data_IF_553382888158
#
_entry.id   IF_553382888158
#
_cell.length_a   1.000
_cell.length_b   1.000
_cell.length_c   1.000
_cell.angle_alpha   90.00
_cell.angle_beta   90.00
_cell.angle_gamma   90.00
#
_symmetry.space_group_name_H-M   'P 1'
#
loop_
_entity.id
_entity.type
_entity.pdbx_description
1 polymer ?
#
# COMPACT_ATOMS: atom_id res chain seq x y z
N UNK A 1 0.19 -24.85 4.14
CA UNK A 1 -0.74 -23.67 3.39
C UNK A 1 -0.66 -22.45 3.90
N UNK A 2 -0.36 -21.40 3.52
CA UNK A 2 0.01 -20.01 4.20
C UNK A 2 -1.24 -19.42 4.58
N UNK A 3 -1.56 -19.05 5.67
CA UNK A 3 -2.58 -18.06 5.54
C UNK A 3 -3.01 -16.89 4.71
N UNK A 4 -4.27 -16.80 4.39
CA UNK A 4 -4.75 -15.79 3.75
C UNK A 4 -4.44 -14.56 4.29
N UNK A 5 -3.54 -13.75 3.71
CA UNK A 5 -3.60 -12.12 3.92
C UNK A 5 -5.25 -11.15 4.25
N UNK A 6 -4.74 -10.79 5.14
CA UNK A 6 -6.78 -10.01 5.26
C UNK A 6 -6.27 -8.20 4.75
N UNK A 7 -6.09 -8.21 3.61
CA UNK A 7 -6.38 -7.20 3.14
C UNK A 7 -7.34 -5.89 2.89
N UNK A 8 -6.78 -4.97 3.14
CA UNK A 8 -7.68 -3.64 3.47
C UNK A 8 -7.52 -2.46 2.62
N UNK A 9 -8.84 -2.35 2.03
CA UNK A 9 -8.15 -0.77 1.11
C UNK A 9 -8.94 0.30 2.18
N UNK A 10 -8.88 1.13 1.02
CA UNK A 10 -9.15 2.91 2.03
C UNK A 10 -10.47 2.77 1.96
N UNK A 11 -11.34 3.64 2.80
CA UNK A 11 -12.47 3.55 2.36
C UNK A 11 -12.92 4.98 1.65
N UNK A 12 -11.67 5.86 1.40
CA UNK A 12 -11.96 6.76 0.18
C UNK A 12 -11.60 6.35 -1.26
N UNK A 13 -11.10 4.90 -1.59
CA UNK A 13 -11.07 3.96 -2.59
C UNK A 13 -12.19 3.72 -3.40
N UNK A 14 -13.42 4.63 -3.27
CA UNK A 14 -14.70 4.15 -3.82
C UNK A 14 -15.20 6.05 -3.94
N UNK A 15 -16.14 5.55 -5.85
CA UNK A 15 -16.42 7.03 -5.87
C UNK A 15 -16.44 7.34 -7.46
N UNK A 16 -15.56 6.59 -8.52
CA UNK A 16 -15.59 7.02 -9.61
C UNK A 16 -14.47 5.82 -10.28
N UNK A 17 -14.11 6.48 -11.78
CA UNK A 17 -13.56 5.62 -12.94
C UNK A 17 -11.84 5.70 -12.59
N UNK A 18 -11.26 5.32 -11.35
CA UNK A 18 -10.25 4.81 -10.72
C UNK A 18 -10.30 3.86 -9.53
N UNK A 19 -9.97 2.48 -10.37
CA UNK A 19 -9.80 1.54 -9.10
C UNK A 19 -8.59 1.13 -8.99
N UNK A 20 -7.72 2.40 -9.10
CA UNK A 20 -5.89 2.30 -8.74
C UNK A 20 -5.91 2.72 -7.11
N UNK A 21 -6.37 1.72 -6.22
CA UNK A 21 -6.51 1.93 -4.99
C UNK A 21 -5.21 1.03 -4.54
N UNK A 22 -4.40 1.59 -3.30
CA UNK A 22 -3.45 0.60 -2.46
C UNK A 22 -4.45 0.19 -1.58
N UNK A 23 -3.82 -1.19 -1.55
CA UNK A 23 -4.10 -2.19 -0.47
C UNK A 23 -2.91 -2.87 1.05
N UNK A 24 -3.22 -2.82 1.74
CA UNK A 24 -2.46 -3.24 2.91
C UNK A 24 -2.59 -4.49 3.31
N UNK A 25 -1.85 -5.16 3.87
CA UNK A 25 -2.43 -6.26 4.87
C UNK A 25 -0.59 -6.51 5.63
N UNK A 26 -1.10 -7.11 7.16
CA UNK A 26 -0.27 -7.56 7.67
C UNK A 26 -0.30 -9.24 8.37
N UNK A 27 1.16 -9.65 7.95
CA UNK A 27 1.33 -10.81 8.25
C UNK A 27 2.16 -11.15 9.77
N UNK A 28 2.66 -10.29 10.13
CA UNK A 28 3.53 -10.60 11.58
C UNK A 28 3.92 -8.80 11.79
N UNK A 29 4.18 -8.85 13.61
CA UNK A 29 4.10 -7.37 13.78
C UNK A 29 5.29 -6.37 13.12
N UNK A 30 6.25 -6.62 12.37
CA UNK A 30 6.64 -5.97 11.22
C UNK A 30 6.96 -5.96 10.24
N UNK A 31 5.98 -6.88 9.51
CA UNK A 31 6.10 -7.38 7.91
C UNK A 31 4.73 -7.06 7.63
N UNK A 32 4.52 -6.15 6.46
CA UNK A 32 3.52 -5.62 5.68
C UNK A 32 3.80 -5.74 4.34
N UNK A 33 2.15 -5.52 3.72
CA UNK A 33 2.46 -5.71 2.27
C UNK A 33 1.83 -4.89 1.99
N UNK A 34 1.87 -4.57 0.44
CA UNK A 34 1.25 -3.22 0.03
C UNK A 34 0.94 -4.36 -1.71
N UNK A 35 -0.35 -4.07 -2.29
CA UNK A 35 -0.80 -4.26 -3.59
C UNK A 35 -1.48 -3.07 -4.32
N UNK A 36 -1.51 -3.35 -5.60
CA UNK A 36 -2.29 -2.33 -6.17
C UNK A 36 -4.00 -3.38 -6.43
N UNK A 37 -4.67 -2.31 -6.28
CA UNK A 37 -6.18 -3.50 -6.33
C UNK A 37 -6.56 -3.93 -8.34
N UNK A 38 -5.57 -3.42 -8.70
CA UNK A 38 -5.88 -3.42 -10.19
C UNK A 38 -5.03 -4.66 -10.60
N UNK A 39 -3.57 -4.77 -9.97
CA UNK A 39 -2.32 -5.29 -10.48
C UNK A 39 -2.64 -6.41 -8.55
N UNK A 40 -3.26 -7.53 -8.56
CA UNK A 40 -3.51 -8.04 -7.43
C UNK A 40 -2.17 -8.98 -6.90
N UNK A 41 -1.21 -9.06 -7.82
CA UNK A 41 -0.54 -10.39 -8.56
C UNK A 41 0.58 -10.06 -7.78
N UNK A 42 1.12 -8.21 -7.81
CA UNK A 42 2.33 -7.92 -7.74
C UNK A 42 2.50 -7.31 -5.78
N UNK A 43 2.86 -8.17 -5.18
CA UNK A 43 3.22 -7.63 -3.83
C UNK A 43 4.71 -7.03 -3.19
N UNK A 44 4.31 -5.85 -2.67
CA UNK A 44 5.53 -5.10 -2.34
C UNK A 44 5.26 -5.53 -0.68
N UNK A 45 6.51 -5.87 -0.30
CA UNK A 45 6.88 -6.48 1.37
C UNK A 45 7.62 -5.30 1.89
N UNK A 46 6.95 -4.68 2.87
CA UNK A 46 7.62 -4.07 3.81
C UNK A 46 7.84 -3.99 5.02
N UNK A 47 8.41 -3.09 5.77
CA UNK A 47 7.95 -2.42 7.57
C UNK A 47 7.78 -1.31 7.92
N UNK A 48 6.86 -1.22 9.00
CA UNK A 48 6.58 -0.04 9.48
C UNK A 48 6.93 1.65 9.15
N UNK A 49 8.64 1.29 9.07
CA UNK A 49 9.33 2.57 9.28
C UNK A 49 9.63 2.65 7.84
N UNK A 50 9.76 2.42 6.87
CA UNK A 50 9.37 2.67 5.48
C UNK A 50 8.59 2.77 4.73
N UNK A 51 7.23 2.18 5.31
CA UNK A 51 6.33 2.64 5.16
C UNK A 51 5.55 3.68 5.45
N UNK A 52 6.14 4.66 6.96
CA UNK A 52 5.60 5.76 7.32
C UNK A 52 6.76 6.58 6.82
N UNK A 53 7.33 6.47 6.24
CA UNK A 53 8.75 7.49 5.52
C UNK A 53 7.83 7.84 4.32
N UNK A 54 7.63 6.57 3.35
CA UNK A 54 6.83 7.16 2.08
C UNK A 54 5.58 8.02 2.12
N UNK A 55 4.85 7.39 3.51
CA UNK A 55 3.64 8.32 3.34
C UNK A 55 4.18 10.02 3.87
N UNK A 56 4.96 10.12 4.46
CA UNK A 56 5.36 11.23 4.96
C UNK A 56 6.39 12.04 4.06
N UNK A 57 6.88 11.48 2.99
CA UNK A 57 7.36 11.69 1.80
C UNK A 57 6.24 12.14 0.52
N UNK A 58 4.83 11.11 0.49
CA UNK A 58 3.75 11.45 -0.18
C UNK A 58 3.36 13.00 0.22
N UNK A 59 2.81 12.66 1.54
CA UNK A 59 2.39 14.55 2.03
C UNK A 59 3.15 15.19 2.16
N UNK A 60 4.38 15.90 2.19
CA UNK A 60 5.52 16.39 2.15
C UNK A 60 5.33 17.16 0.35
N UNK A 61 5.32 16.09 -0.58
CA UNK A 61 5.03 16.48 -2.36
C UNK A 61 6.40 16.01 -2.79
N UNK A 62 7.31 15.00 -1.97
CA UNK A 62 8.78 15.06 -1.75
C UNK A 62 8.81 13.75 -3.11
N UNK A 63 7.82 13.25 -3.37
CA UNK A 63 8.10 11.98 -4.40
C UNK A 63 8.03 11.79 -5.67
N UNK A 64 9.45 12.86 -6.02
CA UNK A 64 9.74 13.31 -7.15
C UNK A 64 9.67 14.52 -7.78
N UNK A 65 10.65 14.99 -7.08
CA UNK A 65 11.83 16.37 -7.93
C UNK A 65 12.59 15.65 -9.14
N UNK A 66 11.66 14.72 -10.29
CA UNK A 66 12.35 14.38 -11.20
C UNK A 66 12.59 16.22 -11.90
N UNK A 67 14.45 16.56 -11.70
CA UNK A 67 14.46 17.28 -12.52
C UNK A 67 14.20 17.08 -14.36
#
# INVERSE_FOLDING_TARGET
MTKPLNWQKSTYSGGGDGDTCIELAASAPTTLHLRESDDPVTVLTTTRGPLAHLLDALRAGSLGSWG
#
